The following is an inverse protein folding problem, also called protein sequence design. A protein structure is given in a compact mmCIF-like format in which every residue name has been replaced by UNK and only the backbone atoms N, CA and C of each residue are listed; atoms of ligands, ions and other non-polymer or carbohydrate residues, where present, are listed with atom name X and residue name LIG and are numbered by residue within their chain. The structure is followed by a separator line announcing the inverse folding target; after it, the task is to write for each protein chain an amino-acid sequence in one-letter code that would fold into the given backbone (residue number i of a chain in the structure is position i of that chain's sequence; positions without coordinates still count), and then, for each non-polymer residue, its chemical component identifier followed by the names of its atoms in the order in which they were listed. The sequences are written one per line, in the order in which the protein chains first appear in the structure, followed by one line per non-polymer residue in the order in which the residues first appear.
data_IF_481791772483
#
_entry.id   IF_481791772483
#
_cell.length_a   1.000
_cell.length_b   1.000
_cell.length_c   1.000
_cell.angle_alpha   90.00
_cell.angle_beta   90.00
_cell.angle_gamma   90.00
#
_symmetry.space_group_name_H-M   'P 1'
#
loop_
_entity.id
_entity.type
_entity.pdbx_description
1 polymer ?
#
# COMPACT_ATOMS: atom_id res chain seq x y z
N UNK A 1 8.39 -0.58 6.53
CA UNK A 1 7.58 -0.05 5.77
C UNK A 1 6.39 -0.19 6.38
N UNK A 2 5.77 -1.76 6.44
CA UNK A 2 4.65 -1.87 7.09
C UNK A 2 4.58 -1.64 8.57
N UNK A 3 5.33 -1.58 9.38
CA UNK A 3 4.91 -1.26 10.49
C UNK A 3 5.17 0.66 10.41
N UNK A 4 5.18 0.98 9.62
CA UNK A 4 5.99 2.52 9.48
C UNK A 4 3.75 2.89 9.02
N UNK A 5 3.46 1.94 7.82
CA UNK A 5 2.05 2.45 7.23
C UNK A 5 0.91 1.90 8.50
N UNK A 6 1.40 1.07 9.36
CA UNK A 6 0.57 0.61 10.01
C UNK A 6 0.07 1.82 11.68
N UNK A 7 1.31 2.56 11.88
CA UNK A 7 1.19 3.36 12.37
C UNK A 7 0.69 5.06 11.73
N UNK A 8 0.61 5.23 10.52
CA UNK A 8 -0.35 5.97 9.54
C UNK A 8 -1.36 5.35 9.56
N UNK A 9 -1.89 4.47 10.12
CA UNK A 9 -3.41 4.02 10.07
C UNK A 9 -3.90 3.87 8.59
N UNK A 10 -2.81 2.75 7.96
CA UNK A 10 -3.03 1.87 6.41
C UNK A 10 -3.21 0.80 7.07
N UNK A 11 -4.40 -0.11 6.29
CA UNK A 11 -4.54 -1.38 6.37
C UNK A 11 -3.90 -2.29 5.44
N UNK A 12 -3.02 -2.69 6.85
CA UNK A 12 -1.69 -3.69 6.37
C UNK A 12 -1.86 -4.81 6.56
N UNK A 13 -1.27 -6.20 6.73
CA UNK A 13 -1.08 -7.34 6.69
C UNK A 13 -0.73 -7.23 8.14
N UNK A 14 -1.01 -8.15 9.20
CA UNK A 14 -0.01 -8.23 10.03
C UNK A 14 0.98 -9.08 10.11
N UNK A 15 2.18 -8.21 10.62
CA UNK A 15 3.89 -9.13 9.98
C UNK A 15 4.64 -9.07 11.37
N UNK A 16 5.43 -9.97 11.03
CA UNK A 16 6.20 -10.38 12.20
C UNK A 16 7.60 -10.39 11.36
N UNK A 17 9.00 -10.34 12.37
CA UNK A 17 9.96 -10.74 12.17
C UNK A 17 10.33 -12.03 13.26
N UNK A 18 11.08 -13.30 12.43
CA UNK A 18 11.34 -14.65 12.91
C UNK A 18 12.69 -14.57 13.41
N UNK A 19 13.14 -14.88 14.41
CA UNK A 19 14.78 -15.80 14.34
C UNK A 19 14.43 -16.94 14.72
N UNK A 20 15.37 -18.22 13.98
CA UNK A 20 15.68 -19.07 13.90
C UNK A 20 16.86 -19.52 14.31
N UNK A 21 16.63 -20.37 15.00
CA UNK A 21 18.01 -21.06 15.73
C UNK A 21 18.67 -19.97 16.72
N UNK A 22 19.72 -20.18 16.85
CA UNK A 22 20.75 -19.26 17.51
C UNK A 22 20.89 -17.36 17.38
N UNK A 23 19.56 -17.28 16.18
CA UNK A 23 19.51 -16.08 15.79
C UNK A 23 20.14 -15.72 14.50
N UNK A 24 20.95 -16.88 13.74
CA UNK A 24 21.75 -16.53 12.54
C UNK A 24 20.67 -16.29 11.37
N UNK A 25 19.42 -16.76 11.00
CA UNK A 25 18.79 -16.47 10.06
C UNK A 25 17.15 -15.77 10.67
N UNK A 26 17.27 -14.72 10.02
CA UNK A 26 16.02 -13.85 9.99
C UNK A 26 14.94 -14.09 8.90
N UNK A 27 13.86 -14.41 9.38
CA UNK A 27 12.66 -14.24 8.61
C UNK A 27 11.73 -13.59 8.29
N UNK A 28 11.07 -12.93 7.58
CA UNK A 28 9.95 -11.98 7.91
C UNK A 28 8.64 -12.49 7.16
N UNK A 29 7.87 -12.76 8.01
CA UNK A 29 6.57 -13.37 7.82
C UNK A 29 5.33 -12.24 7.86
N UNK A 30 4.14 -12.57 7.08
CA UNK A 30 3.31 -11.96 6.87
C UNK A 30 1.92 -12.98 6.83
N UNK A 31 0.48 -12.64 8.18
CA UNK A 31 -0.49 -13.25 8.36
C UNK A 31 -1.49 -13.21 6.95
N UNK A 32 -1.94 -14.00 6.58
CA UNK A 32 -2.57 -14.41 5.24
C UNK A 32 -3.75 -13.75 5.54
N UNK A 33 -4.28 -12.48 4.76
CA UNK A 33 -5.82 -11.79 4.86
C UNK A 33 -6.72 -12.31 4.22
N UNK A 34 -6.57 -13.27 3.72
CA UNK A 34 -7.32 -13.79 2.79
C UNK A 34 -7.54 -15.57 3.65
N UNK A 35 -6.97 -15.57 4.62
CA UNK A 35 -7.46 -16.96 5.76
C UNK A 35 -8.38 -16.72 6.47
N UNK A 36 -9.57 -17.49 6.57
CA UNK A 36 -10.23 -17.30 7.74
C UNK A 36 -10.51 -18.40 8.79
N UNK A 37 -10.16 -18.80 9.78
CA UNK A 37 -9.85 -19.24 10.79
C UNK A 37 -11.22 -19.48 11.55
N UNK A 38 -12.40 -20.56 11.64
CA UNK A 38 -13.53 -20.38 12.44
C UNK A 38 -13.77 -21.74 13.33
N UNK A 39 -14.80 -21.10 14.12
CA UNK A 39 -14.53 -22.55 15.17
C UNK A 39 -15.43 -23.70 13.91
N UNK A 40 -16.20 -23.84 13.32
CA UNK A 40 -16.47 -24.65 11.88
C UNK A 40 -15.36 -25.15 10.83
N UNK A 41 -14.19 -24.47 11.16
CA UNK A 41 -13.21 -24.83 9.99
C UNK A 41 -12.66 -26.40 9.77
N UNK A 42 -13.01 -26.97 8.41
CA UNK A 42 -12.31 -27.99 8.59
C UNK A 42 -11.03 -28.59 9.17
N UNK A 43 -10.82 -30.06 9.04
CA UNK A 43 -10.24 -30.48 9.93
C UNK A 43 -9.21 -31.39 8.79
N UNK A 44 -8.14 -31.18 8.76
CA UNK A 44 -7.29 -32.31 7.75
C UNK A 44 -6.53 -32.56 8.51
N UNK A 45 -5.78 -33.68 8.88
CA UNK A 45 -4.95 -34.70 9.79
C UNK A 45 -4.30 -33.80 11.29
N UNK A 46 -5.54 -33.56 11.44
CA UNK A 46 -5.92 -33.25 12.75
C UNK A 46 -5.68 -31.43 13.08
N UNK A 47 -5.16 -30.94 11.50
CA UNK A 47 -5.07 -29.62 11.74
C UNK A 47 -6.72 -28.86 11.23
N UNK A 48 -6.66 -27.73 11.71
CA UNK A 48 -7.94 -26.87 11.54
C UNK A 48 -7.33 -26.00 10.10
N UNK A 49 -8.15 -25.95 8.70
CA UNK A 49 -7.94 -25.84 7.74
C UNK A 49 -8.51 -24.20 7.51
N UNK A 50 -7.93 -23.01 7.44
CA UNK A 50 -8.68 -21.20 7.24
C UNK A 50 -9.42 -22.01 6.35
N UNK A 51 -10.87 -21.41 6.21
CA UNK A 51 -11.78 -21.00 4.76
C UNK A 51 -10.46 -19.82 4.28
N UNK A 52 -10.41 -19.85 2.70
CA UNK A 52 -9.97 -19.02 1.79
C UNK A 52 -11.03 -18.02 0.98
N UNK A 53 -10.61 -16.72 1.63
CA UNK A 53 -11.26 -15.89 0.65
C UNK A 53 -10.84 -15.96 -0.88
N UNK A 54 -11.50 -15.57 -1.67
CA UNK A 54 -11.32 -15.20 -3.20
C UNK A 54 -10.79 -13.63 -3.14
N UNK A 55 -9.84 -13.60 -3.91
CA UNK A 55 -8.67 -12.13 -4.11
C UNK A 55 -8.89 -12.68 -5.59
N UNK A 56 -8.49 -10.67 -5.72
CA UNK A 56 -8.28 -10.64 -7.43
C UNK A 56 -7.58 -9.29 -7.29
N UNK A 57 -6.52 -9.38 -8.05
CA UNK A 57 -5.34 -8.21 -8.47
C UNK A 57 -6.55 -7.13 -9.13
N UNK A 58 -6.23 -5.84 -9.18
CA UNK A 58 -7.01 -4.62 -10.13
C UNK A 58 -6.69 -5.19 -11.97
N UNK A 59 -5.32 -6.07 -12.37
CA UNK A 59 -5.11 -5.91 -13.32
C UNK A 59 -5.98 -7.06 -14.23
N UNK A 60 -6.77 -8.40 -12.88
CA UNK A 60 -7.48 -9.48 -13.27
C UNK A 60 -8.96 -8.63 -13.48
N UNK A 61 -9.28 -7.50 -12.64
CA UNK A 61 -10.27 -7.11 -12.28
C UNK A 61 -10.73 -5.94 -13.31
N UNK A 62 -9.84 -5.63 -14.17
CA UNK A 62 -9.36 -4.26 -15.02
C UNK A 62 -9.59 -5.05 -16.34
N UNK A 63 -9.27 -6.11 -16.20
CA UNK A 63 -8.64 -7.32 -18.19
C UNK A 63 -7.50 -6.88 -18.11
N UNK A 64 -6.48 -6.17 -17.63
CA UNK A 64 -5.14 -5.92 -18.14
C UNK A 64 -4.41 -7.20 -18.29
N UNK A 65 -3.30 -7.45 -19.44
CA UNK A 65 -2.75 -8.52 -19.08
C UNK A 65 -1.46 -8.53 -18.48
N UNK A 66 -0.91 -9.58 -17.63
CA UNK A 66 0.24 -9.03 -16.81
C UNK A 66 1.08 -8.60 -17.22
N UNK A 67 1.71 -8.67 -18.53
CA UNK A 67 2.56 -7.95 -18.92
C UNK A 67 2.42 -6.34 -19.30
N UNK A 68 1.31 -5.84 -19.08
CA UNK A 68 0.85 -3.98 -19.26
C UNK A 68 0.83 -3.92 -17.73
N UNK A 69 1.46 -4.79 -16.52
CA UNK A 69 1.06 -4.19 -15.55
C UNK A 69 1.43 -2.69 -14.76
N UNK A 70 2.76 -2.30 -15.53
CA UNK A 70 2.88 -0.99 -15.51
C UNK A 70 2.54 -0.28 -16.66
N UNK A 71 2.11 1.16 -15.89
CA UNK A 71 1.43 2.06 -16.57
C UNK A 71 2.01 2.33 -17.82
N UNK A 72 1.63 2.76 -18.86
CA UNK A 72 1.69 3.72 -19.93
C UNK A 72 1.06 4.91 -20.37
N UNK A 73 2.12 6.14 -20.88
CA UNK A 73 1.64 7.44 -20.41
C UNK A 73 0.04 7.53 -21.29
N UNK A 74 -0.76 7.65 -20.56
CA UNK A 74 -2.56 7.62 -20.92
C UNK A 74 -3.25 6.36 -20.64
N UNK A 75 -2.68 5.28 -20.19
CA UNK A 75 -3.31 4.41 -19.29
C UNK A 75 -3.97 4.70 -18.16
N UNK A 76 -4.00 5.79 -17.40
CA UNK A 76 -5.18 6.32 -16.55
C UNK A 76 -5.18 5.26 -15.43
N UNK A 77 -4.67 4.12 -14.93
CA UNK A 77 -4.57 3.47 -14.64
C UNK A 77 -5.32 3.27 -12.76
N UNK A 78 -4.96 4.54 -12.24
CA UNK A 78 -5.51 5.14 -10.89
C UNK A 78 -7.01 5.78 -11.42
N UNK A 79 -7.20 5.97 -12.41
CA UNK A 79 -8.76 6.35 -12.84
C UNK A 79 -9.67 5.05 -12.87
N UNK A 80 -9.17 4.47 -13.57
CA UNK A 80 -9.76 3.23 -13.98
C UNK A 80 -9.88 2.40 -12.48
N UNK A 81 -9.11 2.02 -11.87
CA UNK A 81 -8.86 1.22 -10.21
C UNK A 81 -10.03 2.09 -9.55
N UNK A 82 -10.21 3.74 -9.32
CA UNK A 82 -10.62 4.43 -8.93
C UNK A 82 -12.61 4.16 -9.07
N UNK A 83 -12.60 4.48 -10.26
CA UNK A 83 -13.91 4.11 -10.97
C UNK A 83 -14.63 2.69 -10.74
N UNK A 84 -13.53 1.70 -10.66
CA UNK A 84 -14.19 0.23 -10.61
C UNK A 84 -14.54 -0.20 -8.91
N UNK A 85 -13.41 0.84 -8.00
CA UNK A 85 -13.72 0.63 -6.15
C UNK A 85 -15.41 1.08 -6.22
N UNK A 86 -15.35 2.76 -7.02
CA UNK A 86 -17.01 3.36 -6.55
C UNK A 86 -17.95 2.57 -7.38
N UNK A 87 -18.16 1.63 -8.39
CA UNK A 87 -18.92 1.18 -9.08
C UNK A 87 -18.98 -0.63 -8.13
N UNK A 88 -17.97 -0.80 -7.89
CA UNK A 88 -18.29 -2.42 -7.30
C UNK A 88 -18.07 -2.77 -5.58
N UNK A 89 -17.09 -1.41 -4.63
CA UNK A 89 -16.96 -1.82 -3.69
C UNK A 89 -18.48 -1.70 -2.48
N UNK A 90 -18.40 -2.81 -1.59
CA UNK A 90 -19.52 -2.25 -0.84
C UNK A 90 -19.30 -1.26 -0.19
N UNK A 91 -18.08 -0.70 0.41
CA UNK A 91 -17.91 0.72 1.05
C UNK A 91 -16.79 1.62 -0.08
N UNK A 92 -17.67 2.17 -0.94
CA UNK A 92 -16.97 2.42 -2.04
C UNK A 92 -15.99 4.26 -1.59
N UNK A 93 -16.71 4.70 -0.81
CA UNK A 93 -16.12 5.58 -0.05
C UNK A 93 -14.75 5.61 0.66
N UNK A 94 -15.03 4.80 1.64
CA UNK A 94 -13.99 4.14 2.37
C UNK A 94 -12.82 3.63 1.65
N UNK A 95 -12.98 2.68 0.85
CA UNK A 95 -12.32 2.15 -0.07
C UNK A 95 -11.47 2.96 -1.18
N UNK A 96 -12.08 3.61 -1.36
CA UNK A 96 -11.20 5.29 -2.57
C UNK A 96 -10.03 5.75 -1.79
N UNK A 97 -10.63 6.17 -0.07
CA UNK A 97 -9.87 6.92 0.59
C UNK A 97 -8.53 5.90 1.07
N UNK A 98 -8.80 4.55 1.66
CA UNK A 98 -7.86 3.78 1.56
C UNK A 98 -6.70 3.83 0.81
N UNK A 99 -7.55 3.89 -0.56
CA UNK A 99 -6.26 3.18 -1.76
C UNK A 99 -5.65 4.66 -2.24
N UNK A 100 -6.25 5.97 -1.89
CA UNK A 100 -5.44 7.26 -2.02
C UNK A 100 -4.47 7.31 -0.86
N UNK A 101 -4.59 6.42 0.54
CA UNK A 101 -3.65 6.66 1.54
C UNK A 101 -2.47 5.86 1.16
N UNK A 102 -2.24 4.74 0.30
CA UNK A 102 -1.91 3.81 0.01
C UNK A 102 -1.02 4.40 -1.50
N UNK A 103 -1.47 5.27 -2.23
CA UNK A 103 -0.74 6.06 -3.06
C UNK A 103 0.18 7.22 -2.63
N UNK A 104 -0.47 7.88 -1.48
CA UNK A 104 0.41 9.14 -0.91
C UNK A 104 1.37 8.01 -0.13
N UNK A 105 1.18 6.66 0.70
CA UNK A 105 2.26 6.63 1.43
C UNK A 105 3.30 5.61 0.65
N UNK A 106 3.10 5.09 -0.64
CA UNK A 106 4.03 4.78 -1.82
C UNK A 106 4.80 5.78 -2.08
N UNK A 107 4.60 7.27 -2.57
CA UNK A 107 5.40 8.57 -3.10
C UNK A 107 6.24 8.70 -1.50
N UNK A 108 5.70 8.83 -0.51
CA UNK A 108 6.35 9.06 0.77
C UNK A 108 7.80 8.02 1.12
N UNK A 109 6.77 7.05 0.85
CA UNK A 109 8.19 5.88 1.02
C UNK A 109 9.12 5.52 -0.31
N UNK A 110 8.95 6.19 -1.13
CA UNK A 110 9.45 5.67 -2.55
C UNK A 110 9.01 4.32 -2.73
N UNK A 111 8.45 3.83 -2.61
CA UNK A 111 7.80 2.12 -3.22
C UNK A 111 6.96 3.01 -4.34
N UNK A 112 7.97 2.80 -5.97
CA UNK A 112 7.54 2.77 -7.22
C UNK A 112 7.47 1.56 -7.93
N UNK A 113 6.96 0.74 -7.13
CA UNK A 113 6.61 -1.05 -7.81
C UNK A 113 5.34 -1.31 -7.52
N UNK A 114 4.07 -0.09 -6.88
CA UNK A 114 3.05 -0.76 -6.74
C UNK A 114 1.83 -0.39 -8.01
N UNK A 115 1.94 -1.43 -8.66
CA UNK A 115 1.55 -1.65 -9.80
C UNK A 115 0.26 -1.78 -9.63
N UNK A 116 -0.75 -2.50 -10.28
CA UNK A 116 -2.34 -2.70 -10.61
C UNK A 116 -2.35 -4.70 -9.85
N UNK A 117 -1.46 -5.38 -9.90
CA UNK A 117 -0.72 -6.29 -9.70
C UNK A 117 -0.64 -6.44 -8.18
N UNK A 118 -0.01 -5.34 -7.35
CA UNK A 118 0.46 -5.21 -6.06
C UNK A 118 -1.05 -4.93 -5.20
N UNK A 119 -2.12 -4.36 -5.80
CA UNK A 119 -3.44 -4.31 -5.19
C UNK A 119 -4.40 -4.99 -5.69
N UNK A 120 -5.79 -5.03 -4.65
CA UNK A 120 -6.51 -5.95 -5.56
C UNK A 120 -8.27 -5.77 -4.44
N UNK A 121 -8.62 -6.65 -4.58
CA UNK A 121 -10.00 -6.95 -4.43
C UNK A 121 -9.98 -8.11 -3.87
N UNK A 122 -11.06 -7.80 -2.54
CA UNK A 122 -11.05 -9.12 -1.05
C UNK A 122 -12.66 -9.64 -1.42
N UNK A 123 -13.26 -11.04 -1.68
CA UNK A 123 -13.88 -11.22 -1.77
C UNK A 123 -14.54 -12.05 -0.58
N UNK A 124 -15.66 -11.53 -0.15
CA UNK A 124 -16.54 -11.86 1.15
C UNK A 124 -16.82 -13.47 1.21
N UNK A 125 -17.58 -14.07 1.96
CA UNK A 125 -17.17 -15.51 1.86
C UNK A 125 -18.61 -15.57 1.14
N UNK A 126 -19.46 -14.48 0.94
CA UNK A 126 -20.81 -15.04 0.13
C UNK A 126 -20.06 -14.46 -1.61
N UNK A 127 -18.94 -14.55 -1.76
CA UNK A 127 -18.61 -13.94 -2.94
C UNK A 127 -19.44 -12.54 -3.81
N UNK A 128 -20.56 -11.68 -2.92
CA UNK A 128 -20.48 -10.79 -3.20
C UNK A 128 -20.05 -9.64 -2.81
N UNK A 129 -19.91 -9.94 -1.27
CA UNK A 129 -19.33 -8.44 -0.40
C UNK A 129 -17.81 -8.43 -1.12
N UNK A 130 -17.55 -6.96 -1.61
CA UNK A 130 -16.32 -6.91 -2.44
C UNK A 130 -15.70 -5.62 -1.52
N UNK A 131 -14.66 -5.30 -1.38
CA UNK A 131 -13.81 -4.67 -0.52
C UNK A 131 -12.42 -4.51 -1.03
N UNK A 132 -11.72 -3.13 -1.27
CA UNK A 132 -10.04 -3.00 -1.09
C UNK A 132 -9.83 -4.16 -0.33
N UNK A 133 -8.43 -4.65 -0.60
CA UNK A 133 -7.24 -5.85 -0.33
C UNK A 133 -6.43 -4.82 0.82
N UNK A 134 -6.00 -5.31 2.26
CA UNK A 134 -4.98 -4.65 2.69
C UNK A 134 -3.64 -5.02 1.72
N UNK A 135 -2.93 -3.53 2.26
CA UNK A 135 -1.71 -3.37 1.36
C UNK A 135 -0.25 -3.76 1.67
N UNK A 136 0.56 -4.29 0.48
CA UNK A 136 1.75 -5.09 0.94
C UNK A 136 2.76 -3.87 0.13
N UNK A 137 4.01 -4.26 0.21
CA UNK A 137 5.12 -3.59 -0.16
C UNK A 137 6.22 -4.05 -0.51
N UNK A 138 6.74 -3.34 -2.03
CA UNK A 138 7.74 -4.17 -2.40
C UNK A 138 9.17 -3.04 -2.61
N UNK A 139 10.01 -3.54 -3.29
CA UNK A 139 11.16 -2.52 -3.64
C UNK A 139 11.00 -1.42 -4.67
N UNK A 140 12.13 -0.46 -4.89
CA UNK A 140 11.82 0.55 -5.49
C UNK A 140 12.54 0.98 -6.86
N UNK A 141 12.55 1.36 -8.09
CA UNK A 141 12.12 2.10 -8.87
C UNK A 141 12.83 3.10 -9.03
N UNK A 142 13.20 4.30 -10.03
CA UNK A 142 12.79 5.88 -9.85
C UNK A 142 11.45 6.00 -10.79
N UNK A 143 10.84 4.93 -11.40
CA UNK A 143 9.34 5.57 -12.24
C UNK A 143 8.59 4.48 -11.30
N UNK A 144 7.26 5.78 -11.11
CA UNK A 144 6.54 5.04 -10.53
C UNK A 144 5.60 4.09 -11.71
N UNK A 145 4.92 2.45 -10.91
CA UNK A 145 4.47 1.61 -11.69
C UNK A 145 2.90 2.35 -12.21
N UNK A 146 2.81 3.25 -11.19
CA UNK A 146 1.04 3.88 -11.72
C UNK A 146 1.52 5.52 -11.40
N UNK A 147 1.18 6.11 -12.75
CA UNK A 147 1.29 7.89 -12.77
C UNK A 147 0.39 8.64 -11.75
N UNK A 148 0.85 9.52 -11.46
CA UNK A 148 0.13 10.87 -10.86
C UNK A 148 -0.06 11.39 -11.41
N UNK A 149 -0.74 12.18 -11.76
CA UNK A 149 -1.20 13.20 -12.71
C UNK A 149 -0.29 13.27 -14.11
N UNK A 150 -0.09 11.76 -14.63
CA UNK A 150 0.57 11.58 -15.62
C UNK A 150 1.55 11.16 -15.58
N UNK A 151 2.61 11.75 -14.40
CA UNK A 151 3.63 11.89 -14.26
C UNK A 151 4.16 10.47 -13.29
N UNK A 152 5.45 9.88 -14.16
CA UNK A 152 5.71 8.44 -13.72
C UNK A 152 7.12 8.72 -13.17
N UNK A 153 8.13 9.76 -13.32
CA UNK A 153 9.19 9.94 -12.50
C UNK A 153 9.12 10.70 -11.22
N UNK A 154 8.99 10.11 -9.97
CA UNK A 154 8.59 10.14 -9.02
C UNK A 154 9.44 11.74 -8.11
N UNK A 155 10.53 11.84 -9.19
CA UNK A 155 11.41 13.23 -8.69
C UNK A 155 10.52 14.19 -8.86
N UNK A 156 9.65 14.14 -9.99
CA UNK A 156 8.88 15.41 -10.57
C UNK A 156 7.05 15.83 -10.10
N UNK A 157 6.87 14.22 -9.22
CA UNK A 157 5.17 14.53 -8.26
C UNK A 157 5.21 15.20 -7.35
N UNK A 158 4.70 15.88 -7.49
CA UNK A 158 4.49 17.15 -6.28
C UNK A 158 3.34 16.87 -5.98
N UNK A 159 3.00 17.71 -4.34
CA UNK A 159 1.72 17.99 -4.04
C UNK A 159 0.64 18.44 -4.80
N UNK A 160 0.73 19.35 -6.09
CA UNK A 160 0.07 19.73 -6.61
C UNK A 160 -0.28 18.50 -7.85
N UNK A 161 0.55 17.85 -8.36
CA UNK A 161 0.52 16.76 -8.39
C UNK A 161 -0.72 15.43 -8.28
N UNK A 162 -0.48 15.64 -6.93
CA UNK A 162 -1.98 14.81 -5.74
C UNK A 162 -2.73 15.83 -6.04
N UNK A 163 -3.22 16.60 -5.88
CA UNK A 163 -4.38 17.94 -6.41
C UNK A 163 -4.88 17.06 -7.46
N UNK A 164 -3.92 17.39 -8.85
CA UNK A 164 -4.70 17.16 -10.00
C UNK A 164 -5.37 15.87 -10.20
N UNK A 165 -4.46 14.71 -9.77
CA UNK A 165 -4.64 13.87 -10.00
C UNK A 165 -6.06 13.32 -8.86
N UNK A 166 -6.44 13.67 -7.80
CA UNK A 166 -7.90 13.99 -6.88
C UNK A 166 -8.55 14.24 -7.88
N UNK A 167 -8.48 15.31 -8.65
CA UNK A 167 -9.76 15.70 -9.16
C UNK A 167 -9.87 14.77 -10.69
N UNK A 168 -8.75 14.27 -11.05
CA UNK A 168 -8.89 13.67 -12.28
C UNK A 168 -9.85 11.97 -11.98
N UNK A 169 -9.54 11.41 -10.99
CA UNK A 169 -10.20 10.61 -10.43
C UNK A 169 -11.53 10.97 -9.78
N UNK A 170 -11.87 11.90 -9.53
CA UNK A 170 -13.07 12.28 -8.96
C UNK A 170 -13.27 12.26 -7.69
N UNK A 171 -12.61 12.12 -6.64
CA UNK A 171 -11.78 11.79 -5.27
C UNK A 171 -12.38 13.50 -4.86
N UNK A 172 -13.33 14.05 -3.66
CA UNK A 172 -13.38 15.45 -3.54
C UNK A 172 -11.81 16.55 -2.97
N UNK A 173 -11.24 17.02 -3.35
CA UNK A 173 -10.05 17.40 -3.60
C UNK A 173 -9.76 17.87 -2.09
N UNK A 174 -10.85 18.87 -1.26
CA UNK A 174 -10.30 19.44 0.04
C UNK A 174 -9.90 17.83 0.87
N UNK A 175 -11.22 16.55 1.02
CA UNK A 175 -10.72 15.81 1.60
C UNK A 175 -8.81 14.81 1.11
N UNK A 176 -8.79 14.74 -0.15
CA UNK A 176 -8.00 14.64 -0.46
C UNK A 176 -6.65 15.02 -0.10
N UNK A 177 -6.55 16.46 -0.45
CA UNK A 177 -5.29 16.74 0.14
C UNK A 177 -5.81 17.23 1.82
N UNK A 178 -6.19 17.43 2.48
CA UNK A 178 -6.39 16.66 3.65
C UNK A 178 -5.48 15.43 4.45
N UNK A 179 -6.15 14.46 3.37
CA UNK A 179 -5.29 13.41 3.45
C UNK A 179 -3.72 13.41 3.49
N UNK A 180 -3.80 13.61 2.09
CA UNK A 180 -1.81 14.03 1.87
C UNK A 180 -0.95 14.80 3.02
N UNK A 181 -1.45 15.91 3.28
CA UNK A 181 -0.79 16.92 4.49
C UNK A 181 -1.02 16.04 5.69
N UNK A 182 -2.04 15.67 6.07
CA UNK A 182 -1.77 14.82 7.32
C UNK A 182 -0.81 13.74 7.41
N UNK A 183 -0.69 12.74 6.25
CA UNK A 183 0.26 11.72 6.20
C UNK A 183 1.39 12.60 6.34
N UNK A 184 1.86 13.11 5.42
CA UNK A 184 3.34 13.81 4.91
C UNK A 184 3.75 14.69 6.12
N UNK A 185 2.78 15.36 7.08
CA UNK A 185 3.54 15.91 8.51
C UNK A 185 3.96 14.81 9.52
N UNK A 186 2.75 13.27 9.24
CA UNK A 186 3.22 12.02 10.41
C UNK A 186 4.16 11.16 9.53
N UNK A 187 4.60 11.15 8.64
CA UNK A 187 5.42 10.48 8.15
C UNK A 187 6.94 10.23 8.50
N UNK A 188 7.45 11.46 9.38
CA UNK A 188 9.00 11.18 9.48
C UNK A 188 8.74 10.54 11.08
N UNK A 189 7.95 10.88 11.77
CA UNK A 189 7.65 11.00 13.00
C UNK A 189 7.21 9.07 12.80
N UNK A 190 6.22 8.90 11.76
CA UNK A 190 6.57 7.05 12.13
C UNK A 190 7.12 6.58 11.94
N UNK A 191 8.28 7.18 10.95
CA UNK A 191 9.23 6.51 10.13
C UNK A 191 9.73 6.21 11.41
N UNK A 192 10.57 6.99 12.23
CA UNK A 192 11.16 6.90 13.69
C UNK A 192 10.45 6.27 14.16
N UNK A 193 9.60 6.13 14.93
CA UNK A 193 9.03 5.35 15.60
C UNK A 193 9.05 3.51 15.10
N UNK A 194 8.87 3.52 14.06
CA UNK A 194 8.76 1.85 13.41
C UNK A 194 10.18 1.80 13.38
N UNK A 195 11.31 2.08 13.30
CA UNK A 195 12.89 1.97 13.56
C UNK A 195 13.16 1.57 14.71
N UNK A 196 12.89 2.97 15.69
CA UNK A 196 13.33 2.76 17.39
C UNK A 196 12.11 0.28 18.26
N UNK A 197 11.19 0.84 17.27
CA UNK A 197 10.20 -0.28 17.88
C UNK A 197 10.82 -1.89 17.00
N UNK A 198 11.47 -1.63 16.40
CA UNK A 198 12.71 -2.62 15.12
C UNK A 198 13.69 -2.75 16.14
N UNK A 199 14.39 -1.78 16.49
CA UNK A 199 15.79 -2.00 17.00
C UNK A 199 15.62 -2.26 18.45
N UNK A 200 14.11 -1.63 19.41
CA UNK A 200 14.36 -2.36 20.60
C UNK A 200 13.69 -4.18 20.74
N UNK A 201 13.69 -4.34 19.70
CA UNK A 201 12.88 -5.75 19.18
C UNK A 201 14.48 -6.43 18.97
N UNK A 202 15.63 -5.70 18.95
CA UNK A 202 17.04 -6.47 18.61
C UNK A 202 17.18 -6.90 17.13
N UNK A 203 16.34 -6.01 16.44
CA UNK A 203 17.27 -6.73 14.54
C UNK A 203 17.72 -5.49 14.24
N UNK A 204 19.45 -5.96 13.50
CA UNK A 204 20.14 -5.23 12.97
C UNK A 204 19.63 -4.24 11.82
N UNK A 205 20.05 -3.27 11.37
CA UNK A 205 20.23 -3.31 9.63
C UNK A 205 18.88 -1.95 9.27
N UNK A 206 18.35 -1.50 10.54
CA UNK A 206 16.90 -1.10 10.36
C UNK A 206 17.53 0.87 10.33
N UNK A 207 18.67 0.83 10.45
CA UNK A 207 19.29 2.42 10.64
C UNK A 207 19.48 2.90 9.04
N UNK A 208 20.21 1.55 8.27
CA UNK A 208 20.57 1.71 6.94
C UNK A 208 18.75 2.18 6.19
N UNK A 209 17.90 1.16 6.36
CA UNK A 209 16.86 1.40 5.49
C UNK A 209 16.03 2.51 6.43
N UNK A 210 15.90 3.25 7.63
CA UNK A 210 15.61 4.67 7.54
C UNK A 210 15.94 5.44 6.81
N UNK A 211 17.63 5.75 7.00
CA UNK A 211 18.60 6.31 6.16
C UNK A 211 18.25 6.64 4.78
N UNK A 212 17.91 5.58 4.46
CA UNK A 212 17.51 5.21 2.77
C UNK A 212 16.56 5.54 2.15
N UNK A 213 15.06 5.44 3.08
CA UNK A 213 13.85 6.01 3.02
C UNK A 213 14.16 7.82 3.01
N UNK A 214 14.85 7.91 3.97
CA UNK A 214 14.86 9.72 4.40
C UNK A 214 15.18 10.57 2.84
N UNK A 215 16.58 9.89 2.75
CA UNK A 215 17.47 10.55 1.20
C UNK A 215 16.49 10.39 0.61
N UNK A 216 15.85 9.27 -0.10
CA UNK A 216 14.91 9.21 -0.96
C UNK A 216 13.71 10.50 -1.37
N UNK A 217 13.07 10.46 0.57
CA UNK A 217 12.13 11.83 0.45
C UNK A 217 12.61 13.33 0.15
N UNK A 218 14.24 13.33 0.43
CA UNK A 218 14.67 14.91 0.64
C UNK A 218 14.35 15.72 -0.33
N UNK A 219 13.95 15.01 -1.87
CA UNK A 219 13.43 16.21 -2.77
C UNK A 219 12.15 17.10 -2.20
N UNK A 220 11.33 16.22 -1.76
CA UNK A 220 9.77 16.56 -1.36
C UNK A 220 10.02 17.70 -0.02
N UNK A 221 10.94 17.64 0.54
CA UNK A 221 11.40 18.84 1.76
C UNK A 221 11.93 19.78 1.30
N UNK A 222 11.84 20.16 0.20
CA UNK A 222 12.66 21.22 -0.22
C UNK A 222 11.49 22.16 -0.86
N UNK A 223 10.51 21.66 -0.86
CA UNK A 223 8.89 22.70 -1.38
C UNK A 223 7.84 22.99 -0.58
N UNK A 224 8.30 22.62 0.79
CA UNK A 224 7.91 23.37 2.45
C UNK A 224 8.26 24.60 2.60
N UNK A 225 9.06 25.21 1.92
CA UNK A 225 10.03 25.96 2.32
C UNK A 225 9.54 27.76 1.60
N UNK A 226 8.59 27.64 0.68
CA UNK A 226 8.55 29.13 0.13
C UNK A 226 6.69 29.17 0.48
#
# INVERSE_FOLDING_TARGET
CLRTAKILGIDVPESFIISVGTGEHILFATKRFDRLMQEDSRVIDGKKVPFRLQQEDFAQALGVPASQKYEKIGDSYLKRVFTLLRQYSDNPVEDQLKLWDICIFNYLIGNTDNHIKNIGLLYGKDRRTIRLAPAYYEESTEQMAMAIDGELDIRKITKESFRAEARHIGLGERIAMRRFEQMQNSFERALAQAKEEIQDAGYPGVEEIYEKILRKNQPNHHLNRQ
#
